data_IF_839868420910
#
_entry.id   IF_839868420910
#
_cell.length_a   1.000
_cell.length_b   1.000
_cell.length_c   1.000
_cell.angle_alpha   90.00
_cell.angle_beta   90.00
_cell.angle_gamma   90.00
#
_symmetry.space_group_name_H-M   'P 1'
#
loop_
_entity.id
_entity.type
_entity.pdbx_description
1 polymer ?
#
# COMPACT_ATOMS: atom_id res chain seq x y z
N UNK A 1 -64.38 -40.75 10.47
CA UNK A 1 -63.87 -39.81 9.61
C UNK A 1 -64.58 -38.71 8.74
N UNK A 2 -63.99 -37.69 8.95
CA UNK A 2 -63.24 -36.65 8.99
C UNK A 2 -62.96 -35.68 9.82
N UNK A 3 -62.59 -35.00 10.90
CA UNK A 3 -62.10 -33.92 11.11
C UNK A 3 -63.19 -32.70 11.55
N UNK A 4 -63.82 -32.62 12.60
CA UNK A 4 -64.33 -31.07 12.65
C UNK A 4 -62.97 -30.27 12.80
N UNK A 5 -63.00 -29.10 12.21
CA UNK A 5 -62.43 -28.00 12.05
C UNK A 5 -62.82 -26.86 13.30
N UNK A 6 -62.48 -26.32 14.40
CA UNK A 6 -62.96 -25.46 15.09
C UNK A 6 -62.62 -24.04 14.30
N UNK A 7 -63.83 -23.40 14.23
CA UNK A 7 -63.93 -21.98 13.92
C UNK A 7 -63.71 -21.25 15.45
N UNK A 8 -62.65 -20.98 15.74
CA UNK A 8 -62.83 -19.95 16.68
C UNK A 8 -63.12 -18.55 16.49
N UNK A 9 -64.38 -18.96 16.90
CA UNK A 9 -65.25 -17.59 16.86
C UNK A 9 -64.77 -16.30 17.60
N UNK A 10 -64.30 -14.80 17.32
CA UNK A 10 -63.50 -13.99 18.35
C UNK A 10 -64.72 -13.80 19.40
N UNK A 11 -64.94 -14.45 20.64
CA UNK A 11 -65.43 -13.52 21.35
C UNK A 11 -64.76 -12.25 22.38
N UNK A 12 -64.25 -11.36 21.63
CA UNK A 12 -64.18 -9.95 22.24
C UNK A 12 -64.94 -9.26 21.79
N UNK A 13 -64.86 -7.99 22.38
CA UNK A 13 -66.18 -6.82 22.35
C UNK A 13 -65.27 -6.07 21.30
N UNK A 14 -66.06 -5.55 20.51
CA UNK A 14 -66.15 -4.58 19.00
C UNK A 14 -64.72 -3.58 19.06
N UNK A 15 -64.89 -3.23 20.38
CA UNK A 15 -64.11 -1.88 20.48
C UNK A 15 -62.27 -2.59 20.80
N UNK A 16 -62.84 -3.92 21.03
CA UNK A 16 -61.48 -4.83 21.59
C UNK A 16 -60.79 -5.28 20.31
N UNK A 17 -61.57 -5.87 19.19
CA UNK A 17 -61.33 -6.31 17.78
C UNK A 17 -60.91 -4.84 17.40
N UNK A 18 -61.53 -3.87 17.38
CA UNK A 18 -60.53 -2.39 16.75
C UNK A 18 -59.76 -1.97 16.98
N UNK A 19 -59.19 -2.13 17.99
CA UNK A 19 -58.27 -1.69 19.08
C UNK A 19 -56.98 -2.96 18.92
N UNK A 20 -57.31 -3.83 18.59
CA UNK A 20 -56.73 -5.08 18.16
C UNK A 20 -55.79 -4.71 16.77
N UNK A 21 -56.60 -4.55 16.12
CA UNK A 21 -56.50 -4.57 14.61
C UNK A 21 -55.70 -3.06 13.88
N UNK A 22 -56.38 -2.29 14.94
CA UNK A 22 -55.35 -1.07 15.11
C UNK A 22 -53.92 -1.23 15.46
N UNK A 23 -53.69 -1.92 16.94
CA UNK A 23 -52.28 -2.01 17.11
C UNK A 23 -51.33 -3.11 16.09
N UNK A 24 -52.39 -3.98 15.35
CA UNK A 24 -51.59 -4.78 14.38
C UNK A 24 -51.29 -3.65 12.92
N UNK A 25 -51.74 -3.17 12.63
CA UNK A 25 -51.72 -1.89 11.76
C UNK A 25 -50.75 -1.28 11.71
N UNK A 26 -50.73 -0.52 12.96
CA UNK A 26 -49.59 0.18 13.37
C UNK A 26 -48.25 -0.52 13.86
N UNK A 27 -48.40 -1.93 14.13
CA UNK A 27 -46.75 -2.84 14.20
C UNK A 27 -46.12 -2.98 12.62
N UNK A 28 -47.26 -3.34 11.96
CA UNK A 28 -47.11 -3.44 10.44
C UNK A 28 -46.43 -2.14 9.65
N UNK A 29 -46.84 -0.88 9.94
CA UNK A 29 -46.16 0.56 9.41
C UNK A 29 -45.02 0.49 10.10
N UNK A 30 -45.15 0.36 11.40
CA UNK A 30 -43.20 0.32 12.38
C UNK A 30 -42.48 -0.50 11.41
N UNK A 31 -42.55 -1.65 11.01
CA UNK A 31 -41.99 -2.69 10.74
C UNK A 31 -41.56 -2.03 9.06
N UNK A 32 -42.57 -1.94 8.69
CA UNK A 32 -42.21 -1.57 6.81
C UNK A 32 -41.49 -0.13 7.18
N UNK A 33 -41.63 0.84 8.00
CA UNK A 33 -40.73 2.46 8.30
C UNK A 33 -39.08 1.42 8.56
N UNK A 34 -39.28 0.67 9.42
CA UNK A 34 -37.75 0.53 9.82
C UNK A 34 -37.20 -0.67 8.71
N UNK A 35 -37.38 -1.06 8.16
CA UNK A 35 -36.92 -1.77 6.43
C UNK A 35 -36.87 -1.04 5.81
N UNK A 36 -37.48 -0.11 5.82
CA UNK A 36 -37.32 1.33 4.61
C UNK A 36 -36.23 2.05 4.31
N UNK A 37 -35.84 2.00 6.00
CA UNK A 37 -34.21 3.15 7.18
C UNK A 37 -33.44 2.50 6.69
N UNK A 38 -33.18 1.09 7.44
CA UNK A 38 -32.34 -0.29 6.84
C UNK A 38 -31.90 -0.06 5.56
N UNK A 39 -32.43 0.22 4.48
CA UNK A 39 -32.57 -0.70 3.11
C UNK A 39 -31.61 1.05 2.76
N UNK A 40 -31.59 2.42 2.52
CA UNK A 40 -32.04 3.80 2.63
C UNK A 40 -30.52 3.65 3.44
N UNK A 41 -30.35 3.17 4.61
CA UNK A 41 -28.63 3.50 5.19
C UNK A 41 -27.87 2.70 4.79
N UNK A 42 -28.32 1.29 4.02
CA UNK A 42 -27.18 0.36 3.62
C UNK A 42 -27.00 0.73 2.19
N UNK A 43 -27.77 1.18 1.62
CA UNK A 43 -27.32 2.10 -0.07
C UNK A 43 -26.08 3.20 0.24
N UNK A 44 -26.89 3.81 1.17
CA UNK A 44 -25.61 5.20 1.37
C UNK A 44 -24.62 4.66 2.06
N UNK A 45 -24.42 3.91 2.63
CA UNK A 45 -23.01 3.12 3.16
C UNK A 45 -22.53 2.81 2.02
N UNK A 46 -23.17 1.40 1.30
CA UNK A 46 -22.47 0.75 0.57
C UNK A 46 -21.77 2.23 -0.88
N UNK A 47 -22.89 3.05 -0.67
CA UNK A 47 -22.78 4.48 -2.24
C UNK A 47 -21.36 4.97 -1.31
N UNK A 48 -20.84 5.61 -0.34
CA UNK A 48 -19.84 6.03 0.54
C UNK A 48 -18.70 4.73 0.16
N UNK A 49 -18.85 3.82 0.44
CA UNK A 49 -17.77 2.97 0.70
C UNK A 49 -17.21 3.07 -1.04
N UNK A 50 -18.16 2.92 -2.26
CA UNK A 50 -17.57 2.67 -3.31
C UNK A 50 -16.86 3.81 -4.15
N UNK A 51 -17.67 5.36 -3.79
CA UNK A 51 -17.25 6.70 -4.29
C UNK A 51 -15.89 6.56 -3.59
N UNK A 52 -15.41 5.98 -2.08
CA UNK A 52 -14.42 6.25 -1.47
C UNK A 52 -13.18 5.05 -2.36
N UNK A 53 -13.60 4.07 -2.61
CA UNK A 53 -12.71 3.17 -3.43
C UNK A 53 -12.37 3.76 -4.57
N UNK A 54 -13.47 4.18 -5.33
CA UNK A 54 -12.94 4.86 -6.82
C UNK A 54 -12.19 6.04 -6.32
N UNK A 55 -12.65 6.69 -5.75
CA UNK A 55 -11.63 8.20 -5.38
C UNK A 55 -10.08 7.27 -5.21
N UNK A 56 -9.79 6.66 -4.43
CA UNK A 56 -8.43 5.74 -4.11
C UNK A 56 -8.00 5.21 -5.02
N UNK A 57 -8.52 4.64 -5.98
CA UNK A 57 -8.27 3.73 -7.01
C UNK A 57 -7.70 4.99 -8.11
N UNK A 58 -8.55 6.19 -8.31
CA UNK A 58 -8.16 7.33 -9.01
C UNK A 58 -6.77 7.94 -8.63
N UNK A 59 -6.56 8.18 -7.60
CA UNK A 59 -5.74 8.60 -6.75
C UNK A 59 -4.14 7.98 -6.90
N UNK A 60 -4.40 6.46 -7.39
CA UNK A 60 -3.19 5.27 -6.96
C UNK A 60 -3.08 5.48 -8.22
N UNK A 61 -3.89 5.55 -9.17
CA UNK A 61 -3.73 5.56 -11.02
C UNK A 61 -3.33 7.20 -11.07
N UNK A 62 -3.34 8.16 -10.68
CA UNK A 62 -2.43 9.50 -11.15
C UNK A 62 -1.26 9.13 -10.39
N UNK A 63 -1.06 8.49 -9.38
CA UNK A 63 0.01 9.41 -8.57
C UNK A 63 1.20 7.69 -9.40
N UNK A 64 0.83 6.59 -9.78
CA UNK A 64 1.73 5.92 -10.94
C UNK A 64 2.51 6.46 -11.81
N UNK A 65 1.72 7.66 -12.51
CA UNK A 65 2.24 8.53 -13.63
C UNK A 65 3.32 9.82 -13.07
N UNK A 66 3.03 9.78 -11.94
CA UNK A 66 4.19 11.10 -11.49
C UNK A 66 5.54 10.71 -11.20
N UNK A 67 6.40 10.92 -11.67
CA UNK A 67 8.05 10.96 -12.08
C UNK A 67 8.54 11.35 -10.97
N UNK A 68 8.05 11.93 -9.69
CA UNK A 68 9.06 11.89 -8.27
C UNK A 68 8.55 11.49 -7.63
N UNK A 69 9.06 9.84 -6.48
CA UNK A 69 8.58 9.58 -5.88
C UNK A 69 8.51 10.20 -4.58
N UNK A 70 8.94 11.06 -4.40
CA UNK A 70 9.47 12.22 -3.11
C UNK A 70 7.84 12.85 -2.94
N UNK A 71 7.94 13.63 -3.85
CA UNK A 71 6.42 14.78 -3.68
C UNK A 71 4.89 13.54 -3.78
N UNK A 72 5.32 12.34 -3.76
CA UNK A 72 4.00 11.48 -3.61
C UNK A 72 3.79 11.45 -2.02
N UNK A 73 5.35 10.74 -1.32
CA UNK A 73 5.74 10.43 -0.37
C UNK A 73 5.26 11.37 0.90
N UNK A 74 5.72 12.95 0.16
CA UNK A 74 5.37 14.01 0.95
C UNK A 74 3.84 14.60 0.99
N UNK A 75 2.97 14.62 -0.22
CA UNK A 75 1.82 14.52 -0.14
C UNK A 75 0.89 13.52 0.28
N UNK A 76 1.44 12.18 1.16
CA UNK A 76 0.66 11.37 1.86
C UNK A 76 0.51 11.57 3.30
N UNK A 77 1.96 12.60 3.67
CA UNK A 77 1.98 12.66 4.84
C UNK A 77 0.90 14.01 5.97
N UNK A 78 -0.08 13.93 5.26
CA UNK A 78 -1.46 14.54 5.96
C UNK A 78 -1.49 13.72 7.11
N UNK A 79 -1.90 14.26 8.25
CA UNK A 79 -1.65 13.55 9.78
C UNK A 79 -2.92 12.17 9.83
N UNK A 80 -3.93 11.88 9.21
CA UNK A 80 -4.95 11.21 9.37
C UNK A 80 -4.69 10.24 8.49
N UNK A 81 -3.60 9.83 7.43
CA UNK A 81 -2.69 9.04 6.82
C UNK A 81 -1.67 8.46 7.37
N UNK A 82 -0.64 8.76 8.15
CA UNK A 82 0.67 8.90 8.55
C UNK A 82 0.67 7.31 8.74
N UNK A 83 -0.13 6.74 9.32
CA UNK A 83 -0.46 5.55 9.95
C UNK A 83 -0.09 4.52 8.81
N UNK A 84 -0.59 4.50 7.35
CA UNK A 84 -0.88 3.68 6.63
C UNK A 84 -0.04 3.93 5.52
N UNK A 85 0.66 5.44 5.96
CA UNK A 85 1.57 5.83 4.50
C UNK A 85 2.86 4.73 4.00
N UNK A 86 3.56 4.24 4.85
CA UNK A 86 4.51 2.66 4.22
C UNK A 86 3.61 1.63 3.57
N UNK A 87 2.38 1.62 3.68
CA UNK A 87 1.60 0.42 3.53
C UNK A 87 0.96 1.20 1.90
N UNK A 88 1.21 1.96 1.51
CA UNK A 88 -0.28 2.63 0.44
C UNK A 88 1.25 3.35 -0.39
N UNK A 89 2.36 3.14 0.22
CA UNK A 89 3.68 3.62 -0.69
C UNK A 89 3.99 2.24 -1.41
N UNK A 90 3.99 1.25 -0.30
CA UNK A 90 4.57 -0.30 -1.14
C UNK A 90 3.50 -0.67 -2.43
N UNK A 91 2.49 -0.29 -1.44
CA UNK A 91 1.31 -0.66 -3.35
C UNK A 91 1.89 -0.02 -3.75
N UNK A 92 1.74 1.25 -4.12
CA UNK A 92 2.39 2.22 -5.26
C UNK A 92 3.69 1.74 -6.23
N UNK A 93 4.60 1.23 -5.42
CA UNK A 93 5.66 1.36 -5.47
C UNK A 93 5.84 -0.36 -6.30
N UNK A 94 4.91 -1.46 -5.74
CA UNK A 94 5.28 -2.89 -5.96
C UNK A 94 4.11 -3.13 -7.41
N UNK A 95 3.10 -1.81 -7.56
CA UNK A 95 2.39 -1.50 -8.84
C UNK A 95 3.08 -0.65 -10.19
N UNK A 96 4.09 -0.47 -9.73
CA UNK A 96 4.95 0.42 -10.63
C UNK A 96 5.89 -0.27 -11.55
N UNK A 97 6.70 -1.29 -10.33
CA UNK A 97 7.54 -2.37 -10.82
C UNK A 97 7.47 -4.05 -10.15
N UNK A 98 6.65 -4.00 -11.55
CA UNK A 98 6.28 -5.66 -10.89
C UNK A 98 7.08 -6.77 -10.73
N UNK A 99 8.45 -6.03 -10.91
CA UNK A 99 9.74 -7.22 -10.10
C UNK A 99 10.12 -7.08 -8.78
N UNK A 100 10.28 -5.75 -8.36
CA UNK A 100 10.03 -5.25 -7.21
C UNK A 100 8.91 -6.04 -6.60
N UNK A 101 7.84 -5.84 -6.77
CA UNK A 101 6.96 -6.37 -5.96
C UNK A 101 6.96 -7.92 -6.13
N UNK A 102 7.64 -8.62 -6.71
CA UNK A 102 8.30 -10.54 -6.45
C UNK A 102 9.03 -10.66 -4.82
N UNK A 103 9.46 -8.84 -4.67
CA UNK A 103 10.25 -9.72 -3.60
C UNK A 103 9.75 -9.13 -1.62
N UNK A 104 8.49 -8.67 -2.12
CA UNK A 104 7.80 -8.44 -1.03
C UNK A 104 8.73 -7.24 0.22
N UNK A 105 8.71 -6.27 -0.62
CA UNK A 105 9.47 -4.69 0.39
C UNK A 105 8.86 -3.82 0.13
N UNK A 106 8.93 -3.17 1.73
CA UNK A 106 7.92 -2.28 2.25
C UNK A 106 9.00 -1.39 2.88
N UNK A 107 8.62 -0.10 1.97
CA UNK A 107 9.70 1.51 2.28
C UNK A 107 8.92 2.04 4.11
N UNK A 108 9.93 2.23 4.64
CA UNK A 108 9.89 2.39 5.92
C UNK A 108 10.09 4.21 6.41
N UNK A 109 11.43 4.64 5.87
CA UNK A 109 11.67 6.00 5.48
C UNK A 109 11.97 6.13 4.30
N UNK A 110 11.20 7.63 4.25
CA UNK A 110 11.90 7.78 2.61
C UNK A 110 12.14 9.62 2.82
N UNK A 111 13.17 10.26 2.52
CA UNK A 111 13.42 11.62 2.21
C UNK A 111 14.28 12.00 1.31
N UNK A 112 14.83 13.20 0.66
CA UNK A 112 15.48 14.04 0.42
C UNK A 112 16.83 13.06 0.39
N UNK A 113 17.70 12.62 -0.67
CA UNK A 113 18.93 11.80 -0.66
C UNK A 113 18.82 10.53 0.06
N UNK A 114 17.98 9.84 1.10
CA UNK A 114 17.74 8.82 1.69
C UNK A 114 16.55 8.06 1.94
N UNK A 115 16.84 6.59 1.73
CA UNK A 115 15.92 5.66 1.82
C UNK A 115 16.21 4.64 2.71
N UNK A 116 15.09 4.03 3.77
CA UNK A 116 15.01 2.90 3.91
C UNK A 116 13.94 2.27 3.75
N UNK A 117 14.30 0.68 4.40
CA UNK A 117 13.21 -0.26 3.62
C UNK A 117 13.60 -1.53 4.70
N UNK A 118 12.47 -2.32 4.76
CA UNK A 118 12.59 -3.61 5.07
C UNK A 118 12.09 -4.78 4.22
N UNK A 119 12.64 -5.98 3.64
CA UNK A 119 12.07 -6.92 2.83
C UNK A 119 12.07 -8.32 3.98
N UNK A 120 11.09 -9.35 3.43
CA UNK A 120 10.37 -9.85 4.52
C UNK A 120 11.30 -11.35 4.05
N UNK A 121 11.10 -12.12 4.87
CA UNK A 121 12.14 -13.83 4.24
C UNK A 121 10.57 -14.29 3.91
N UNK A 122 10.22 -14.90 2.65
CA UNK A 122 9.37 -15.81 1.82
C UNK A 122 10.18 -16.35 1.08
N UNK A 123 9.21 -17.86 1.18
CA UNK A 123 9.67 -19.02 0.57
C UNK A 123 10.02 -18.69 -1.21
N UNK A 124 9.42 -17.98 -1.40
CA UNK A 124 9.59 -17.71 -2.82
C UNK A 124 10.74 -16.47 -3.39
N UNK A 125 11.40 -16.15 -1.94
CA UNK A 125 12.63 -15.55 -1.99
C UNK A 125 13.79 -16.18 -1.93
N UNK A 126 14.03 -17.42 -1.24
CA UNK A 126 14.48 -17.97 -0.77
C UNK A 126 15.42 -18.69 -1.78
N UNK A 127 16.98 -18.85 -1.70
CA UNK A 127 17.62 -19.53 -2.41
C UNK A 127 17.35 -21.34 -1.68
N UNK A 128 18.04 -22.25 -2.63
CA UNK A 128 17.67 -23.81 -2.22
C UNK A 128 19.38 -23.76 -0.63
N UNK A 129 19.71 -22.95 0.16
CA UNK A 129 20.88 -22.90 1.02
C UNK A 129 19.73 -22.46 2.27
N UNK A 130 18.60 -22.08 1.94
CA UNK A 130 17.61 -21.63 3.21
C UNK A 130 18.45 -20.35 3.61
N UNK A 131 18.54 -19.86 2.37
CA UNK A 131 19.10 -18.15 2.59
C UNK A 131 18.05 -17.14 1.67
N UNK A 132 17.67 -15.93 1.75
CA UNK A 132 17.27 -15.01 0.37
C UNK A 132 18.11 -15.23 -0.04
N UNK A 133 17.73 -14.56 -1.37
CA UNK A 133 18.43 -15.13 -2.94
C UNK A 133 19.08 -13.93 -3.15
N UNK A 134 20.77 -14.06 -3.73
CA UNK A 134 20.82 -13.14 -3.62
C UNK A 134 20.91 -12.34 -4.74
N UNK A 135 20.37 -12.55 -6.00
CA UNK A 135 19.27 -11.59 -6.33
C UNK A 135 18.30 -11.09 -6.35
N UNK A 136 17.48 -11.32 -4.92
CA UNK A 136 16.24 -10.50 -4.34
C UNK A 136 16.94 -9.83 -3.42
N UNK A 137 18.28 -9.85 -2.72
CA UNK A 137 18.97 -8.88 -2.19
C UNK A 137 19.06 -7.58 -3.14
N UNK A 138 19.27 -7.96 -4.70
CA UNK A 138 20.43 -7.07 -5.01
C UNK A 138 19.08 -6.14 -5.45
N UNK A 139 17.78 -6.97 -5.77
CA UNK A 139 16.71 -6.25 -6.49
C UNK A 139 16.30 -5.02 -5.08
N UNK A 140 16.08 -5.69 -4.02
CA UNK A 140 16.15 -5.24 -2.92
C UNK A 140 17.21 -3.45 -2.38
N UNK A 141 18.27 -3.91 -2.57
CA UNK A 141 19.08 -2.96 -2.89
C UNK A 141 18.94 -2.00 -3.94
N UNK A 142 18.89 -2.46 -5.44
CA UNK A 142 18.52 -1.23 -6.22
C UNK A 142 17.21 -0.72 -6.02
N UNK A 143 16.20 -0.83 -5.51
CA UNK A 143 14.81 -0.29 -5.42
C UNK A 143 15.10 0.50 -4.70
N UNK A 144 15.76 0.46 -3.19
CA UNK A 144 16.29 1.60 -1.71
C UNK A 144 17.30 2.25 -2.69
N UNK A 145 18.13 2.44 -3.40
CA UNK A 145 19.04 3.10 -3.70
C UNK A 145 18.80 3.70 -5.14
N UNK A 146 18.09 3.46 -6.05
CA UNK A 146 17.15 3.74 -6.88
C UNK A 146 16.26 5.43 -6.52
N UNK A 147 15.63 4.52 -4.92
CA UNK A 147 14.53 5.76 -4.57
C UNK A 147 15.32 6.90 -4.10
N UNK A 148 16.47 6.63 -3.30
CA UNK A 148 17.38 7.38 -2.68
C UNK A 148 17.71 8.49 -3.70
N UNK A 149 18.48 8.19 -5.23
CA UNK A 149 18.99 8.79 -6.26
C UNK A 149 17.68 9.35 -6.99
N UNK A 150 16.90 8.92 -6.90
CA UNK A 150 15.20 9.68 -7.35
C UNK A 150 14.98 10.84 -6.74
N UNK A 151 14.93 10.74 -5.54
CA UNK A 151 14.56 11.48 -4.11
C UNK A 151 15.56 12.91 -4.61
N UNK A 152 16.85 12.85 -5.37
CA UNK A 152 17.54 14.24 -5.45
C UNK A 152 17.46 14.78 -6.77
N UNK A 153 16.50 13.86 -7.45
CA UNK A 153 16.80 14.58 -9.40
C UNK A 153 15.56 16.16 -9.39
N UNK A 154 15.99 16.44 -10.07
CA UNK A 154 14.61 17.37 -10.59
C UNK A 154 13.61 16.59 -11.70
N UNK A 155 12.43 17.16 -11.74
CA UNK A 155 11.46 16.51 -12.93
C UNK A 155 11.72 16.18 -13.89
N UNK A 156 12.42 17.38 -14.69
CA UNK A 156 13.26 16.70 -16.13
C UNK A 156 14.31 15.93 -16.19
N UNK A 157 15.15 15.42 -14.99
CA UNK A 157 16.30 14.82 -15.30
C UNK A 157 15.99 13.35 -15.02
N UNK A 158 16.92 12.60 -15.39
CA UNK A 158 16.44 10.99 -15.98
C UNK A 158 17.70 10.43 -15.37
N UNK A 159 17.67 9.17 -14.49
CA UNK A 159 18.84 8.16 -14.19
C UNK A 159 18.42 6.71 -14.53
N UNK A 160 19.44 6.07 -14.87
CA UNK A 160 19.70 4.75 -16.10
C UNK A 160 20.92 4.18 -14.66
N UNK A 161 20.67 3.17 -14.64
CA UNK A 161 21.42 2.70 -13.82
C UNK A 161 21.82 1.38 -14.38
N UNK A 162 23.35 1.93 -14.80
CA UNK A 162 24.24 1.53 -15.86
C UNK A 162 25.49 0.23 -14.80
N UNK A 163 25.70 -0.20 -13.84
CA UNK A 163 26.18 -0.82 -13.33
C UNK A 163 25.38 -1.38 -11.73
N UNK A 164 25.58 -2.25 -11.30
CA UNK A 164 25.32 -3.15 -10.34
C UNK A 164 26.23 -4.07 -9.63
N UNK A 165 27.13 -3.66 -8.62
CA UNK A 165 27.81 -4.50 -7.90
C UNK A 165 26.87 -4.61 -6.19
N UNK A 166 27.24 -5.99 -5.71
CA UNK A 166 26.80 -6.58 -4.82
C UNK A 166 28.05 -7.45 -4.16
N UNK A 167 28.38 -7.34 -2.67
CA UNK A 167 29.43 -7.66 -1.44
C UNK A 167 28.18 -8.34 -0.51
N UNK A 168 28.34 -9.66 -0.60
CA UNK A 168 27.81 -10.52 0.24
C UNK A 168 28.48 -11.22 1.22
N UNK A 169 28.33 -10.35 2.46
CA UNK A 169 29.14 -10.60 3.72
C UNK A 169 28.88 -11.89 4.76
N UNK A 170 27.22 -12.12 4.33
CA UNK A 170 26.98 -13.25 4.90
C UNK A 170 25.41 -13.67 4.94
N UNK A 171 24.79 -14.91 4.97
CA UNK A 171 24.22 -16.00 4.50
C UNK A 171 22.71 -14.52 5.17
N UNK A 172 21.75 -14.09 4.23
CA UNK A 172 20.67 -12.81 4.95
C UNK A 172 19.49 -14.18 4.89
N UNK A 173 19.17 -13.90 5.95
CA UNK A 173 18.01 -14.82 6.67
C UNK A 173 17.12 -13.64 7.53
N UNK A 174 15.84 -14.18 7.50
CA UNK A 174 14.38 -13.23 8.40
C UNK A 174 14.44 -12.27 8.07
N UNK A 175 13.82 -10.92 8.50
CA UNK A 175 13.45 -9.60 8.28
C UNK A 175 14.91 -8.71 8.00
N UNK A 176 15.00 -8.55 6.78
CA UNK A 176 16.05 -7.74 6.67
C UNK A 176 15.89 -6.19 6.34
N UNK A 177 16.70 -5.24 7.00
CA UNK A 177 16.69 -3.72 6.83
C UNK A 177 18.16 -3.37 5.43
N UNK A 178 17.19 -2.37 4.64
CA UNK A 178 18.49 -1.25 3.51
C UNK A 178 18.35 -0.38 4.19
N UNK A 179 19.15 0.57 4.01
CA UNK A 179 19.64 1.83 4.20
C UNK A 179 20.67 2.85 2.94
N UNK A 180 20.14 3.51 2.31
CA UNK A 180 20.86 4.34 1.45
C UNK A 180 20.91 5.60 2.04
N UNK A 181 21.98 6.62 1.98
CA UNK A 181 22.06 7.63 2.29
C UNK A 181 22.98 8.50 1.05
N UNK A 182 22.33 9.08 -0.16
CA UNK A 182 23.24 9.59 -1.25
C UNK A 182 23.33 11.49 -1.20
N UNK A 183 24.29 11.66 -0.85
CA UNK A 183 24.25 13.42 -0.96
C UNK A 183 24.63 13.16 -2.31
N UNK A 184 23.86 13.91 -3.03
CA UNK A 184 23.90 14.51 -4.32
C UNK A 184 25.38 15.29 -4.77
N UNK A 185 25.99 14.80 -5.52
CA UNK A 185 26.82 15.82 -6.21
C UNK A 185 25.74 17.09 -7.13
N UNK A 186 27.08 18.66 -7.01
CA UNK A 186 26.03 19.08 -8.07
C UNK A 186 26.27 19.03 -9.33
N UNK A 187 24.56 18.70 -9.93
CA UNK A 187 24.48 18.21 -11.40
C UNK A 187 24.23 19.44 -11.95
N UNK A 188 25.89 19.63 -12.62
CA UNK A 188 26.01 20.51 -13.78
C UNK A 188 25.21 19.94 -15.31
N UNK A 189 25.03 20.49 -16.22
CA UNK A 189 23.82 19.97 -17.06
C UNK A 189 24.40 19.07 -17.66
N UNK A 190 23.97 18.25 -18.31
CA UNK A 190 24.03 16.93 -18.90
C UNK A 190 24.39 15.74 -18.55
N UNK A 191 25.56 14.66 -18.95
CA UNK A 191 25.28 13.57 -18.88
C UNK A 191 26.56 13.22 -17.52
N UNK A 192 26.34 12.92 -16.47
CA UNK A 192 26.91 12.70 -15.37
C UNK A 192 27.10 11.04 -14.54
N UNK A 193 28.02 10.35 -14.25
CA UNK A 193 27.92 9.74 -13.72
C UNK A 193 28.16 9.90 -12.15
N UNK A 194 26.93 8.95 -11.02
CA UNK A 194 27.05 8.98 -9.79
C UNK A 194 26.75 7.66 -9.49
N UNK A 195 27.82 7.42 -8.19
CA UNK A 195 27.43 5.66 -7.15
C UNK A 195 26.55 6.39 -5.69
N UNK A 196 25.36 5.37 -6.35
CA UNK A 196 24.85 5.13 -4.67
C UNK A 196 25.28 3.77 -3.76
N UNK A 197 25.85 3.83 -2.60
CA UNK A 197 25.68 2.49 -1.62
C UNK A 197 24.39 2.48 -0.89
N UNK A 198 24.21 1.11 -0.68
CA UNK A 198 23.16 0.85 0.08
C UNK A 198 23.92 -0.75 0.96
N UNK A 199 23.51 -0.29 1.94
CA UNK A 199 23.92 -0.98 3.40
C UNK A 199 22.50 -2.09 3.92
N UNK A 200 22.74 -3.72 3.54
CA UNK A 200 21.85 -4.35 4.16
C UNK A 200 22.19 -5.17 5.53
N UNK A 201 21.11 -5.24 6.39
CA UNK A 201 21.11 -5.45 7.82
C UNK A 201 20.25 -6.37 8.49
N UNK A 202 20.92 -7.46 8.84
CA UNK A 202 19.78 -8.60 9.77
C UNK A 202 18.76 -7.64 10.41
N UNK A 203 18.19 -8.22 11.75
CA UNK A 203 17.82 -7.97 12.50
C UNK A 203 18.68 -7.63 13.94
N UNK A 204 19.83 -8.34 13.76
CA UNK A 204 20.50 -8.01 14.96
C UNK A 204 21.49 -6.47 14.40
N UNK A 205 21.09 -6.32 13.11
CA UNK A 205 22.27 -5.36 12.89
C UNK A 205 23.80 -5.54 12.26
N UNK A 206 23.53 -7.12 12.13
CA UNK A 206 25.06 -7.28 11.64
C UNK A 206 24.64 -7.17 9.69
N UNK A 207 25.78 -6.47 9.12
CA UNK A 207 25.90 -6.39 7.86
C UNK A 207 26.16 -7.37 6.65
N UNK A 208 24.54 -8.02 6.19
CA UNK A 208 24.72 -8.94 5.48
C UNK A 208 25.23 -8.98 3.67
N UNK A 209 24.62 -7.96 3.26
CA UNK A 209 25.03 -7.16 1.99
C UNK A 209 25.59 -6.13 1.80
N UNK A 210 26.34 -5.62 1.04
CA UNK A 210 26.44 -4.31 0.48
C UNK A 210 26.32 -4.03 -0.56
N UNK A 211 26.07 -3.33 -1.41
CA UNK A 211 25.38 -2.48 -2.65
C UNK A 211 25.91 -1.49 -3.34
N UNK A 212 26.63 -1.41 -4.10
CA UNK A 212 27.39 -0.41 -5.34
C UNK A 212 26.72 -0.28 -6.58
N UNK A 213 25.77 0.79 -6.38
CA UNK A 213 24.92 0.83 -7.79
C UNK A 213 25.63 2.14 -8.33
N UNK A 214 25.44 2.05 -9.57
CA UNK A 214 26.89 3.23 -10.69
C UNK A 214 25.11 3.57 -11.48
N UNK A 215 25.05 4.92 -11.60
CA UNK A 215 23.64 5.55 -12.41
C UNK A 215 24.51 6.72 -13.33
N UNK A 216 23.79 6.61 -14.41
CA UNK A 216 23.63 7.27 -15.39
C UNK A 216 22.64 8.55 -14.91
N UNK A 217 22.87 10.04 -15.02
CA UNK A 217 21.78 10.77 -14.75
C UNK A 217 22.52 11.86 -15.67
N UNK A 218 21.04 12.30 -16.45
CA UNK A 218 21.14 12.98 -17.59
C UNK A 218 20.54 14.31 -16.76
N UNK A 219 20.87 15.36 -16.67
CA UNK A 219 20.36 16.47 -15.81
C UNK A 219 20.13 17.16 -17.48
N UNK A 220 18.98 17.63 -17.30
CA UNK A 220 18.31 18.94 -18.46
C UNK A 220 18.19 20.05 -17.66
N UNK A 221 18.57 21.23 -18.27
CA UNK A 221 18.60 22.30 -17.97
C UNK A 221 17.16 22.92 -17.74
N UNK A 222 16.61 23.48 -16.86
CA UNK A 222 15.18 23.69 -16.59
C UNK A 222 14.34 24.86 -18.12
#
# INVERSE_FOLDING_TARGET
MTLSTPAAASDLSPLANAIYEHFEATGRLVRVALELEWTIFTRFIVGVIITTVITVIYLLLTMRNARQPLVIWERLNKPIIKLFRPWIFATLLNNADPYAQSIDLRIATFSKGFCTGFMRDHKRNRNPFKSIHATALATFAETIGGLALMSTLKNKDRAILVSLRMEYKKKARGLLTASSDFTPPAFEGGKQEVETEVVIKDRMLDTVAIAHLGWLVESKEA
#
